data_IF_284369129062
#
_entry.id   IF_284369129062
#
_cell.length_a   1.000
_cell.length_b   1.000
_cell.length_c   1.000
_cell.angle_alpha   90.00
_cell.angle_beta   90.00
_cell.angle_gamma   90.00
#
_symmetry.space_group_name_H-M   'P 1'
#
loop_
_entity.id
_entity.type
_entity.pdbx_description
1 polymer ?
#
# COMPACT_ATOMS: atom_id res chain seq x y z
N UNK A 1 -24.51 -3.29 10.42
CA UNK A 1 -25.32 -3.65 8.58
C UNK A 1 -24.30 -4.42 7.81
N UNK A 2 -24.71 -5.79 7.39
CA UNK A 2 -23.93 -6.73 7.33
C UNK A 2 -24.67 -6.34 5.19
N UNK A 3 -23.47 -5.53 4.36
CA UNK A 3 -23.46 -5.03 3.63
C UNK A 3 -22.98 -6.54 2.98
N UNK A 4 -23.62 -7.44 2.11
CA UNK A 4 -23.32 -8.34 1.05
C UNK A 4 -21.72 -8.13 0.28
N UNK A 5 -20.60 -8.82 0.07
CA UNK A 5 -19.29 -8.42 -0.71
C UNK A 5 -19.92 -8.11 -2.34
N UNK A 6 -20.91 -8.52 -2.97
CA UNK A 6 -21.21 -8.45 -3.98
C UNK A 6 -22.11 -7.48 -4.36
N UNK A 7 -22.67 -6.39 -2.73
CA UNK A 7 -22.84 -5.54 -3.23
C UNK A 7 -21.98 -3.99 -3.14
N UNK A 8 -20.64 -4.25 -2.87
CA UNK A 8 -19.59 -3.52 -2.85
C UNK A 8 -18.63 -3.17 -4.72
N UNK A 9 -19.82 -2.17 -4.93
CA UNK A 9 -19.53 -1.76 -6.25
C UNK A 9 -18.06 -0.25 -6.47
N UNK A 10 -16.64 -0.72 -7.11
CA UNK A 10 -15.96 0.31 -7.07
C UNK A 10 -16.91 1.79 -7.15
N UNK A 11 -16.17 2.95 -6.49
CA UNK A 11 -17.09 4.17 -6.89
C UNK A 11 -16.49 5.03 -7.71
N UNK A 12 -17.37 5.56 -9.18
CA UNK A 12 -16.83 6.04 -10.03
C UNK A 12 -16.51 7.55 -9.75
N UNK A 13 -15.49 7.60 -9.71
CA UNK A 13 -15.01 9.29 -9.61
C UNK A 13 -14.99 10.30 -10.89
N UNK A 14 -15.29 10.96 -9.93
CA UNK A 14 -15.21 12.09 -11.19
C UNK A 14 -14.02 13.14 -11.93
N UNK A 15 -13.19 12.12 -11.85
CA UNK A 15 -11.97 12.10 -12.44
C UNK A 15 -11.17 10.90 -12.56
N UNK A 16 -9.91 10.91 -13.32
CA UNK A 16 -9.30 9.72 -13.76
C UNK A 16 -8.42 9.31 -12.57
N UNK A 17 -8.59 8.18 -11.63
CA UNK A 17 -7.46 7.62 -10.75
C UNK A 17 -6.47 6.27 -11.30
N UNK A 18 -6.79 5.83 -12.01
CA UNK A 18 -6.02 5.01 -12.72
C UNK A 18 -5.07 5.07 -14.03
N UNK A 19 -3.67 5.66 -13.64
CA UNK A 19 -2.63 5.55 -14.71
C UNK A 19 -1.82 3.73 -14.95
N UNK A 20 -0.89 4.22 -16.24
CA UNK A 20 0.15 2.97 -16.27
C UNK A 20 1.09 3.70 -15.85
N UNK A 21 2.21 3.27 -15.47
CA UNK A 21 3.72 3.29 -15.03
C UNK A 21 4.68 4.37 -15.79
N UNK A 22 4.24 5.05 -16.67
CA UNK A 22 5.00 5.67 -17.98
C UNK A 22 4.35 6.82 -17.67
N UNK A 23 2.88 7.26 -17.23
CA UNK A 23 2.35 8.61 -16.98
C UNK A 23 2.85 9.61 -15.92
N UNK A 24 3.76 10.04 -15.41
CA UNK A 24 4.61 10.05 -14.65
C UNK A 24 3.89 11.63 -13.78
N UNK A 25 3.47 12.32 -15.27
CA UNK A 25 3.32 13.75 -15.13
C UNK A 25 1.79 13.73 -14.14
N UNK A 26 0.80 12.77 -15.12
CA UNK A 26 -0.73 12.88 -14.29
C UNK A 26 -0.45 12.06 -13.25
N UNK A 27 -0.06 11.06 -12.90
CA UNK A 27 0.36 10.43 -11.82
C UNK A 27 0.47 11.23 -10.54
N UNK A 28 1.41 11.91 -10.80
CA UNK A 28 2.23 13.24 -9.81
C UNK A 28 0.54 14.66 -9.40
N UNK A 29 0.32 15.11 -10.48
CA UNK A 29 -1.01 15.91 -10.64
C UNK A 29 -2.19 14.99 -10.15
N UNK A 30 -2.69 13.88 -10.12
CA UNK A 30 -4.07 13.45 -9.63
C UNK A 30 -3.23 12.66 -8.02
N UNK A 31 -2.12 12.64 -7.72
CA UNK A 31 -1.92 12.52 -6.20
C UNK A 31 -1.99 14.05 -5.09
N UNK A 32 -1.51 14.87 -6.27
CA UNK A 32 -1.49 16.40 -5.41
C UNK A 32 -3.02 16.95 -5.10
N UNK A 33 -3.77 16.49 -6.43
CA UNK A 33 -5.14 17.68 -6.10
C UNK A 33 -5.66 16.49 -5.32
N UNK A 34 -5.72 14.97 -5.56
CA UNK A 34 -6.77 14.33 -5.23
C UNK A 34 -6.48 13.43 -3.61
N UNK A 35 -5.19 13.73 -3.65
CA UNK A 35 -4.37 12.37 -2.39
C UNK A 35 -3.81 11.00 -2.85
N UNK A 36 -4.36 11.05 -4.01
CA UNK A 36 -3.89 9.21 -4.36
C UNK A 36 -4.23 9.42 -5.74
N UNK A 37 -3.24 8.47 -6.60
CA UNK A 37 -3.41 7.50 -7.72
C UNK A 37 -2.74 6.17 -7.50
N UNK A 38 -3.61 5.31 -8.44
CA UNK A 38 -3.11 4.02 -8.96
C UNK A 38 -2.60 3.52 -10.10
N UNK A 39 -1.69 3.05 -10.19
CA UNK A 39 -0.61 2.73 -10.68
C UNK A 39 -0.89 1.14 -11.67
N UNK A 40 -0.96 0.98 -12.86
CA UNK A 40 -1.44 -0.55 -12.96
C UNK A 40 -0.38 -0.93 -13.29
N UNK A 41 0.08 -2.18 -13.45
CA UNK A 41 1.32 -3.32 -14.37
C UNK A 41 2.42 -2.47 -13.67
N UNK A 42 2.28 -1.60 -12.40
CA UNK A 42 3.69 -1.70 -12.24
C UNK A 42 5.08 -2.50 -12.22
N UNK A 43 4.75 -3.49 -11.34
CA UNK A 43 5.51 -4.23 -11.18
C UNK A 43 4.90 -5.55 -12.34
N UNK A 44 6.60 -5.90 -13.01
CA UNK A 44 6.35 -7.57 -13.68
C UNK A 44 5.67 -8.62 -12.66
N UNK A 45 5.11 -9.79 -13.24
CA UNK A 45 4.65 -11.25 -12.33
C UNK A 45 5.73 -12.02 -11.69
N UNK A 46 6.74 -12.00 -12.18
CA UNK A 46 7.71 -12.50 -11.03
C UNK A 46 8.19 -11.44 -9.62
N UNK A 47 8.59 -10.47 -10.32
CA UNK A 47 8.23 -9.43 -8.64
C UNK A 47 6.96 -9.89 -7.57
N UNK A 48 5.88 -9.50 -8.48
CA UNK A 48 4.63 -9.85 -7.54
C UNK A 48 4.43 -11.33 -7.05
N UNK A 49 4.83 -12.27 -7.66
CA UNK A 49 5.06 -13.46 -6.89
C UNK A 49 6.31 -13.78 -6.24
N UNK A 50 7.86 -13.60 -6.18
CA UNK A 50 8.08 -13.01 -5.05
C UNK A 50 7.76 -12.82 -4.27
N UNK A 51 7.18 -11.24 -4.16
CA UNK A 51 6.20 -11.04 -3.23
C UNK A 51 5.35 -11.63 -2.16
N UNK A 52 4.58 -12.47 -3.13
CA UNK A 52 3.74 -13.24 -2.71
C UNK A 52 4.08 -14.18 -1.41
N UNK A 53 5.10 -15.01 -1.89
CA UNK A 53 5.99 -15.83 -1.38
C UNK A 53 6.50 -15.24 0.05
N UNK A 54 7.45 -14.66 -0.34
CA UNK A 54 7.99 -13.32 1.11
C UNK A 54 6.80 -12.70 2.10
N UNK A 55 6.06 -12.66 1.90
CA UNK A 55 4.77 -11.92 2.46
C UNK A 55 4.60 -12.78 3.34
N UNK A 56 4.39 -14.28 2.67
CA UNK A 56 3.67 -15.41 3.70
C UNK A 56 4.83 -16.42 4.43
N UNK A 57 5.80 -15.95 3.94
CA UNK A 57 7.32 -16.58 4.67
C UNK A 57 6.86 -15.59 6.14
N UNK A 58 6.80 -14.37 5.87
CA UNK A 58 7.17 -13.52 6.78
C UNK A 58 5.91 -13.27 8.24
N UNK A 59 4.90 -13.02 7.07
CA UNK A 59 3.84 -12.63 7.85
C UNK A 59 2.92 -13.99 8.53
N UNK A 60 2.93 -14.98 7.87
CA UNK A 60 2.04 -16.44 8.17
C UNK A 60 3.40 -17.53 7.97
N UNK A 61 3.98 -17.79 8.67
CA UNK A 61 5.18 -19.10 7.95
C UNK A 61 4.74 -20.12 8.29
N UNK A 62 3.78 -20.34 9.76
CA UNK A 62 2.74 -21.82 10.30
C UNK A 62 1.80 -22.02 9.54
N UNK A 63 1.14 -20.82 8.59
CA UNK A 63 -0.05 -20.90 7.78
C UNK A 63 -1.05 -21.54 8.58
N UNK A 64 -1.15 -20.33 9.92
CA UNK A 64 -1.98 -20.38 10.66
C UNK A 64 -3.40 -19.14 11.05
N UNK A 65 -3.13 -18.65 9.96
CA UNK A 65 -4.30 -17.56 9.77
C UNK A 65 -5.51 -18.00 9.40
N UNK A 66 -6.60 -17.93 9.65
CA UNK A 66 -7.65 -18.85 10.10
C UNK A 66 -8.72 -17.50 9.23
N UNK A 67 -9.57 -18.48 8.51
CA UNK A 67 -10.97 -17.28 7.95
C UNK A 67 -11.71 -16.50 8.78
N UNK A 68 -11.74 -15.29 8.53
CA UNK A 68 -12.12 -14.02 8.97
C UNK A 68 -10.81 -13.28 9.76
N UNK A 69 -9.43 -13.82 9.46
CA UNK A 69 -8.50 -13.05 10.05
C UNK A 69 -7.73 -12.42 9.23
N UNK A 70 -7.08 -11.35 10.03
CA UNK A 70 -5.95 -10.52 9.27
C UNK A 70 -4.76 -10.48 10.48
N UNK A 71 -3.24 -10.50 9.64
CA UNK A 71 -2.51 -10.41 10.40
C UNK A 71 -1.80 -8.95 9.75
N UNK A 72 -0.92 -8.17 10.19
CA UNK A 72 0.04 -7.44 10.11
C UNK A 72 1.37 -7.77 10.78
N UNK A 73 2.54 -7.67 10.08
CA UNK A 73 3.94 -7.67 10.40
C UNK A 73 4.10 -6.45 10.08
N UNK A 74 4.80 -5.92 11.18
CA UNK A 74 5.49 -4.25 10.78
C UNK A 74 6.75 -4.73 10.35
N UNK A 75 8.11 -3.86 9.57
CA UNK A 75 9.35 -4.31 9.50
C UNK A 75 9.58 -5.37 8.73
N UNK A 76 8.62 -5.39 7.63
CA UNK A 76 8.59 -6.26 6.64
C UNK A 76 10.29 -6.20 5.77
N UNK A 77 10.24 -5.36 5.31
CA UNK A 77 11.43 -4.88 4.23
C UNK A 77 12.81 -5.65 5.01
N UNK A 78 12.80 -5.78 6.55
CA UNK A 78 13.95 -5.83 7.43
C UNK A 78 14.17 -7.15 6.91
N UNK A 79 13.18 -7.70 7.22
CA UNK A 79 12.75 -9.40 7.56
C UNK A 79 12.72 -10.13 6.03
N UNK A 80 12.22 -9.39 5.04
CA UNK A 80 11.86 -9.69 3.28
C UNK A 80 12.91 -9.37 2.88
N UNK A 81 14.60 -9.61 2.64
CA UNK A 81 15.54 -9.13 2.22
C UNK A 81 15.46 -9.78 0.34
N UNK A 82 14.67 -10.38 0.02
CA UNK A 82 14.39 -10.81 -1.49
C UNK A 82 13.48 -9.30 -1.86
N UNK A 83 12.57 -9.18 -1.38
CA UNK A 83 11.51 -7.55 -1.57
C UNK A 83 12.54 -6.33 -1.83
N UNK A 84 13.80 -6.67 -1.30
CA UNK A 84 14.65 -5.43 -1.79
C UNK A 84 14.58 -5.40 -2.92
N UNK A 85 14.37 -6.62 -4.13
CA UNK A 85 14.45 -6.19 -5.55
C UNK A 85 12.84 -5.08 -6.06
N UNK A 86 13.01 -5.05 -5.08
CA UNK A 86 11.77 -3.61 -5.60
C UNK A 86 12.65 -2.05 -5.73
N UNK A 87 13.52 -1.94 -4.80
CA UNK A 87 14.49 -0.84 -4.94
C UNK A 87 15.19 -1.08 -5.74
N UNK A 88 15.57 -2.02 -6.53
CA UNK A 88 16.73 -2.23 -7.99
C UNK A 88 15.52 -2.53 -9.12
N UNK A 89 14.64 -1.87 -9.24
CA UNK A 89 13.21 -1.85 -10.33
C UNK A 89 13.06 -1.18 -10.45
N UNK A 90 14.05 -0.50 -11.91
CA UNK A 90 13.77 0.73 -12.28
C UNK A 90 12.25 1.39 -12.61
N UNK A 91 11.58 0.85 -12.98
CA UNK A 91 10.36 1.48 -13.35
C UNK A 91 9.53 1.99 -11.95
N UNK A 92 10.04 0.87 -11.29
CA UNK A 92 9.18 2.17 -9.78
C UNK A 92 9.98 2.95 -9.02
N UNK A 93 11.37 2.91 -9.02
CA UNK A 93 12.32 3.63 -8.87
C UNK A 93 12.13 5.03 -9.67
N UNK A 94 11.88 5.43 -11.04
CA UNK A 94 11.33 6.51 -11.72
C UNK A 94 10.25 6.96 -11.50
N UNK A 95 8.69 6.32 -10.73
CA UNK A 95 7.52 7.04 -10.60
C UNK A 95 8.01 7.16 -8.92
N UNK A 96 9.37 6.50 -8.31
CA UNK A 96 9.21 6.91 -6.94
C UNK A 96 9.96 8.52 -6.79
N UNK A 97 11.18 8.48 -7.77
CA UNK A 97 11.87 9.54 -8.31
C UNK A 97 10.95 10.86 -8.06
N UNK A 98 10.20 10.63 -9.26
CA UNK A 98 8.78 11.44 -9.90
C UNK A 98 7.77 11.88 -8.83
N UNK A 99 7.62 11.25 -7.90
CA UNK A 99 6.61 11.68 -7.26
C UNK A 99 7.37 12.45 -5.67
N UNK A 100 9.19 12.25 -5.45
CA UNK A 100 9.58 12.86 -4.01
C UNK A 100 10.33 14.02 -4.88
N UNK A 101 10.62 13.92 -6.32
CA UNK A 101 11.63 14.93 -6.44
C UNK A 101 12.99 14.79 -6.35
N UNK A 102 13.21 13.65 -5.68
CA UNK A 102 14.81 13.51 -5.53
C UNK A 102 15.29 11.67 -5.55
N UNK A 103 16.62 11.41 -5.87
CA UNK A 103 16.60 10.18 -5.95
C UNK A 103 16.97 9.64 -4.72
N UNK A 104 17.55 10.17 -4.10
CA UNK A 104 17.92 9.91 -1.90
C UNK A 104 15.98 9.04 -1.76
N UNK A 105 16.93 7.85 -1.20
CA UNK A 105 15.19 6.85 -0.62
C UNK A 105 15.68 6.94 0.91
N UNK A 106 14.77 7.25 1.66
CA UNK A 106 14.63 6.34 3.23
C UNK A 106 13.33 5.37 3.50
N UNK A 107 13.67 4.64 3.29
CA UNK A 107 12.01 3.78 4.11
C UNK A 107 12.44 4.38 5.63
N UNK A 108 11.32 4.79 6.08
CA UNK A 108 10.94 5.17 7.65
C UNK A 108 9.91 3.73 8.09
N UNK A 109 9.09 2.90 7.01
CA UNK A 109 8.61 2.31 7.94
C UNK A 109 8.10 1.35 6.37
N UNK A 110 8.32 0.22 6.88
CA UNK A 110 7.12 -1.41 5.71
C UNK A 110 6.24 -2.01 6.63
N UNK A 111 5.62 -2.41 6.00
CA UNK A 111 4.94 -3.15 6.53
C UNK A 111 4.27 -4.86 5.49
N UNK A 112 3.76 -5.89 5.80
CA UNK A 112 2.75 -6.60 4.95
C UNK A 112 1.79 -7.31 5.67
N UNK A 113 0.81 -7.04 4.78
CA UNK A 113 -0.35 -7.66 5.49
C UNK A 113 -1.42 -8.64 4.96
N UNK A 114 -1.88 -10.14 5.65
CA UNK A 114 -2.21 -11.12 5.15
C UNK A 114 -3.95 -10.60 5.56
N UNK A 115 -5.11 -10.55 4.25
CA UNK A 115 -6.12 -10.65 4.94
C UNK A 115 -6.95 -11.67 4.40
N UNK A 116 -7.50 -12.78 5.05
CA UNK A 116 -8.61 -14.17 4.66
C UNK A 116 -9.70 -13.61 4.18
N UNK A 117 -10.27 -14.48 3.77
CA UNK A 117 -11.55 -14.62 3.66
C UNK A 117 -12.44 -13.83 4.48
N UNK A 118 -13.47 -13.32 4.67
CA UNK A 118 -14.28 -12.66 5.83
C UNK A 118 -13.78 -12.08 6.65
N UNK A 119 -12.41 -11.20 6.48
CA UNK A 119 -11.56 -10.50 7.45
C UNK A 119 -12.53 -8.95 7.33
N UNK A 120 -12.76 -8.54 8.78
CA UNK A 120 -13.88 -7.53 8.68
C UNK A 120 -13.25 -6.14 7.84
N UNK A 121 -14.40 -5.58 7.28
CA UNK A 121 -13.91 -4.34 6.80
C UNK A 121 -13.40 -3.17 8.20
N UNK A 122 -12.35 -2.30 7.59
CA UNK A 122 -11.76 -1.79 8.77
C UNK A 122 -12.60 -0.23 8.52
N UNK A 123 -12.56 0.79 9.86
CA UNK A 123 -13.17 1.94 9.63
C UNK A 123 -12.53 2.94 9.14
N UNK A 124 -13.15 4.05 7.88
CA UNK A 124 -12.56 5.16 7.32
C UNK A 124 -10.77 5.43 8.34
N UNK A 125 -10.03 5.58 7.83
CA UNK A 125 -9.33 6.45 8.65
C UNK A 125 -7.70 7.17 7.17
N UNK A 126 -7.37 7.93 8.30
CA UNK A 126 -6.23 8.79 7.29
C UNK A 126 -5.01 8.13 8.30
N UNK A 127 -3.93 7.49 7.79
CA UNK A 127 -2.25 7.26 8.32
C UNK A 127 -1.97 8.89 8.78
N UNK A 128 -1.99 9.12 7.71
CA UNK A 128 -1.34 11.01 8.34
C UNK A 128 -2.52 11.64 9.37
N UNK A 129 -1.48 12.15 10.31
CA UNK A 129 -1.73 12.53 11.42
C UNK A 129 -1.47 13.95 11.80
N UNK A 130 -0.97 14.82 11.03
CA UNK A 130 0.18 16.28 11.01
C UNK A 130 -0.84 17.33 11.48
N UNK A 131 -2.38 16.84 12.02
CA UNK A 131 -3.54 17.24 12.13
C UNK A 131 -3.23 16.97 13.67
N UNK A 132 -2.63 16.46 14.45
CA UNK A 132 -2.89 16.19 15.86
C UNK A 132 -1.22 17.14 16.88
N UNK A 133 -2.55 17.76 17.56
CA UNK A 133 -1.69 18.68 18.70
C UNK A 133 -1.60 17.69 19.67
N UNK A 134 -0.20 18.47 20.40
CA UNK A 134 0.33 17.73 21.68
C UNK A 134 1.60 16.93 21.12
N UNK A 135 2.67 16.29 22.34
CA UNK A 135 3.81 15.64 21.78
C UNK A 135 3.34 14.34 21.43
N UNK A 136 3.91 13.88 20.33
CA UNK A 136 3.95 12.21 19.69
C UNK A 136 4.37 11.53 21.19
N UNK A 137 3.01 10.92 20.69
CA UNK A 137 3.03 9.10 22.22
C UNK A 137 3.87 8.25 21.79
N UNK A 138 4.23 7.93 20.62
CA UNK A 138 5.13 6.92 19.96
C UNK A 138 5.51 6.93 18.82
N UNK A 139 6.53 6.31 18.17
CA UNK A 139 7.36 6.28 17.02
C UNK A 139 6.16 6.37 15.74
N UNK A 140 5.25 5.97 15.53
CA UNK A 140 4.63 5.65 14.61
C UNK A 140 3.51 7.14 14.66
N UNK A 141 3.25 7.86 15.69
CA UNK A 141 2.71 9.65 15.95
C UNK A 141 3.82 10.40 15.23
N UNK A 142 4.60 10.20 15.26
CA UNK A 142 6.14 10.70 15.00
C UNK A 142 6.43 10.45 13.24
N UNK A 143 5.89 9.93 12.79
CA UNK A 143 6.19 9.05 11.06
C UNK A 143 4.62 9.58 10.55
N UNK A 144 3.32 9.47 11.82
CA UNK A 144 2.29 10.24 10.62
C UNK A 144 2.33 12.12 10.53
N UNK A 145 3.35 12.52 11.29
CA UNK A 145 2.72 14.10 11.49
C UNK A 145 3.52 14.65 10.50
N UNK A 146 4.60 13.99 9.42
CA UNK A 146 5.30 15.32 8.97
C UNK A 146 4.57 15.25 7.22
N UNK A 147 5.49 16.55 6.56
CA UNK A 147 4.89 16.23 5.17
C UNK A 147 5.16 15.23 4.23
N UNK A 148 6.03 14.53 4.19
CA UNK A 148 6.42 13.13 3.83
C UNK A 148 5.73 12.79 2.75
N UNK A 149 5.71 12.40 1.46
CA UNK A 149 4.69 11.64 0.67
C UNK A 149 4.19 10.30 1.28
N UNK A 150 2.97 10.37 1.39
CA UNK A 150 2.36 9.27 2.07
C UNK A 150 2.05 7.93 1.51
N UNK A 151 2.94 7.21 2.18
CA UNK A 151 2.66 5.47 1.51
C UNK A 151 2.56 5.00 -0.05
N UNK A 152 3.01 3.89 -0.16
CA UNK A 152 3.36 3.40 -1.37
C UNK A 152 2.72 1.69 -0.96
N UNK A 153 1.32 1.54 -1.48
CA UNK A 153 0.60 0.02 -1.21
C UNK A 153 0.68 -0.49 -2.31
N UNK A 154 1.64 -1.75 -2.25
CA UNK A 154 1.22 -3.00 -3.41
C UNK A 154 0.03 -3.78 -3.38
N UNK A 155 -1.02 -3.95 -4.17
CA UNK A 155 -1.97 -4.98 -3.83
C UNK A 155 -1.52 -6.01 -4.98
N UNK A 156 -0.78 -6.67 -3.94
CA UNK A 156 -0.06 -7.58 -4.65
C UNK A 156 -1.03 -9.07 -5.52
N UNK A 157 -2.26 -9.35 -4.90
CA UNK A 157 -3.31 -10.33 -4.96
C UNK A 157 -4.01 -9.63 -5.94
N UNK A 158 -4.52 -8.49 -6.47
CA UNK A 158 -5.02 -7.66 -6.98
C UNK A 158 -6.15 -6.89 -5.84
N UNK A 159 -6.43 -5.68 -6.56
CA UNK A 159 -7.47 -4.92 -6.28
C UNK A 159 -9.03 -5.10 -6.44
N UNK A 160 -9.67 -5.87 -5.52
CA UNK A 160 -10.83 -5.60 -6.09
C UNK A 160 -12.04 -5.49 -4.49
N UNK A 161 -12.86 -4.78 -4.69
CA UNK A 161 -14.35 -4.44 -3.30
C UNK A 161 -14.20 -5.94 -3.00
N UNK A 162 -14.74 -7.14 -3.58
CA UNK A 162 -14.99 -8.01 -3.07
C UNK A 162 -13.37 -8.77 -2.63
N UNK A 163 -12.33 -8.43 -2.97
CA UNK A 163 -11.46 -9.09 -2.03
C UNK A 163 -10.55 -7.62 -1.04
N UNK A 164 -11.26 -6.78 -0.33
CA UNK A 164 -10.71 -6.21 0.59
C UNK A 164 -10.10 -4.99 -0.11
N UNK A 165 -10.02 -5.01 -1.68
CA UNK A 165 -9.10 -3.87 -2.19
C UNK A 165 -9.97 -2.21 -1.88
N UNK A 166 -9.43 -1.05 -2.39
CA UNK A 166 -9.39 0.02 -2.37
C UNK A 166 -10.97 0.15 -2.65
N UNK A 167 -12.11 0.64 -1.94
CA UNK A 167 -13.94 1.06 -2.18
C UNK A 167 -13.88 2.57 -3.18
#
# INVERSE_FOLDING_TARGET
MNVSPDQITKRDLPYRSEFRPDELTEIRACTETHGFAIVKGLLPDHIVEMLQREVQRVVDPDKTIGPGESRTHLSFIETAYDAWVLFEYEPFMNLHRALIGTDELCVHRSAAIIRKTGSKVVNWHSDWGGYLEGPPKNTGDVLNRGLWPSGKWFYITGSRPTHGGLC
#
